data_IF_471018144297
#
_entry.id   IF_471018144297
#
_cell.length_a   1.000
_cell.length_b   1.000
_cell.length_c   1.000
_cell.angle_alpha   90.00
_cell.angle_beta   90.00
_cell.angle_gamma   90.00
#
_symmetry.space_group_name_H-M   'P 1'
#
loop_
_entity.id
_entity.type
_entity.pdbx_description
1 polymer ?
#
# COMPACT_ATOMS: atom_id res chain seq x y z
N UNK A 1 12.93 20.13 -24.46
CA UNK A 1 12.42 18.73 -23.88
C UNK A 1 13.71 18.21 -23.61
N UNK A 2 13.45 18.28 -22.32
CA UNK A 2 14.73 16.59 -21.91
C UNK A 2 14.90 15.49 -22.82
N UNK A 3 15.93 15.32 -22.92
CA UNK A 3 16.27 14.20 -23.18
C UNK A 3 15.82 12.55 -23.03
N UNK A 4 15.55 12.16 -23.85
CA UNK A 4 14.78 10.62 -23.19
C UNK A 4 15.75 9.68 -23.86
N UNK A 5 15.41 8.36 -23.02
CA UNK A 5 16.61 7.43 -22.77
C UNK A 5 15.77 6.40 -22.31
N UNK A 6 15.79 5.17 -23.12
CA UNK A 6 15.02 3.76 -23.49
C UNK A 6 16.05 2.86 -21.91
N UNK A 7 14.83 2.42 -20.93
CA UNK A 7 15.25 1.20 -19.49
C UNK A 7 15.21 0.47 -19.92
N UNK A 8 15.38 -0.65 -19.95
CA UNK A 8 15.18 -2.24 -20.50
C UNK A 8 15.51 -2.71 -18.46
N UNK A 9 14.11 -3.38 -18.16
CA UNK A 9 14.21 -4.72 -17.51
C UNK A 9 14.05 -5.71 -17.76
N UNK A 10 15.34 -6.60 -16.99
CA UNK A 10 15.80 -7.97 -16.95
C UNK A 10 14.97 -8.68 -15.54
N UNK A 11 14.80 -9.57 -15.75
CA UNK A 11 14.53 -10.78 -16.75
C UNK A 11 13.50 -10.76 -17.64
N UNK A 12 12.65 -9.69 -17.13
CA UNK A 12 10.92 -9.63 -18.03
C UNK A 12 10.99 -9.10 -19.43
N UNK A 13 12.16 -8.30 -19.67
CA UNK A 13 12.06 -8.05 -21.28
C UNK A 13 11.20 -6.58 -22.37
N UNK A 14 10.89 -5.67 -20.61
CA UNK A 14 10.07 -4.98 -20.84
C UNK A 14 10.85 -3.64 -20.79
N UNK A 15 10.85 -2.67 -21.54
CA UNK A 15 11.03 -1.28 -21.94
C UNK A 15 10.31 -0.10 -21.65
N UNK A 16 11.23 0.75 -21.79
CA UNK A 16 10.52 1.83 -21.03
C UNK A 16 11.30 3.35 -21.58
N UNK A 17 10.38 4.72 -22.09
CA UNK A 17 11.29 6.00 -22.42
C UNK A 17 11.12 6.61 -20.85
N UNK A 18 12.40 6.90 -20.43
CA UNK A 18 12.41 7.63 -19.17
C UNK A 18 13.34 9.09 -19.57
N UNK A 19 12.52 9.81 -19.01
CA UNK A 19 13.13 11.32 -19.64
C UNK A 19 13.61 11.98 -18.41
N UNK A 20 14.99 12.30 -18.37
CA UNK A 20 16.14 12.86 -17.39
C UNK A 20 15.41 13.96 -16.50
N UNK A 21 14.43 14.06 -16.34
CA UNK A 21 13.51 15.13 -15.32
C UNK A 21 12.47 13.94 -14.29
N UNK A 22 12.80 12.67 -14.96
CA UNK A 22 11.77 12.32 -13.46
C UNK A 22 12.18 10.70 -13.39
N UNK A 23 12.30 10.07 -12.13
CA UNK A 23 13.06 9.29 -11.98
C UNK A 23 11.86 7.91 -12.73
N UNK A 24 13.02 6.68 -12.65
CA UNK A 24 12.69 5.65 -13.96
C UNK A 24 11.66 4.83 -12.99
N UNK A 25 11.55 5.03 -11.79
CA UNK A 25 10.19 4.54 -11.49
C UNK A 25 8.65 5.33 -11.76
N UNK A 26 8.65 6.44 -11.94
CA UNK A 26 8.29 7.42 -12.12
C UNK A 26 7.74 7.37 -13.31
N UNK A 27 8.55 7.17 -14.49
CA UNK A 27 8.54 6.67 -15.49
C UNK A 27 7.94 5.25 -16.08
N UNK A 28 8.23 4.65 -15.24
CA UNK A 28 7.57 3.54 -15.32
C UNK A 28 5.79 2.95 -15.25
N UNK A 29 5.75 4.08 -14.32
CA UNK A 29 4.11 4.02 -13.71
C UNK A 29 3.21 4.63 -14.53
N UNK A 30 3.64 5.84 -15.37
CA UNK A 30 3.53 6.81 -16.38
C UNK A 30 2.86 6.06 -17.66
N UNK A 31 3.69 4.98 -18.00
CA UNK A 31 3.71 3.77 -19.33
C UNK A 31 2.98 2.66 -18.52
N UNK A 32 2.39 2.60 -17.20
CA UNK A 32 1.47 1.47 -16.98
C UNK A 32 2.28 0.11 -16.92
N UNK A 33 3.98 0.39 -16.32
CA UNK A 33 4.49 -1.14 -16.33
C UNK A 33 4.83 -0.53 -14.67
N UNK A 34 3.78 -1.54 -13.66
CA UNK A 34 3.67 -1.37 -12.35
C UNK A 34 5.09 -2.43 -11.75
N UNK A 35 6.15 -1.50 -11.24
CA UNK A 35 7.62 -2.04 -10.91
C UNK A 35 7.36 -2.04 -9.13
N UNK A 36 7.55 -3.20 -8.78
CA UNK A 36 7.45 -3.48 -6.87
C UNK A 36 8.16 -2.03 -6.07
N UNK A 37 7.41 -1.69 -5.08
CA UNK A 37 7.98 -0.06 -4.88
C UNK A 37 7.03 -0.54 -3.43
N UNK A 38 7.23 0.05 -2.28
CA UNK A 38 6.69 0.79 -0.89
C UNK A 38 6.85 2.27 -1.12
N UNK A 39 7.83 2.52 -0.37
CA UNK A 39 7.68 3.88 0.30
C UNK A 39 8.04 5.19 -0.87
N UNK A 40 8.53 5.00 -2.05
CA UNK A 40 8.59 5.82 -3.24
C UNK A 40 9.61 7.31 -2.54
N UNK A 41 10.52 6.96 -1.83
CA UNK A 41 11.35 8.03 -1.11
C UNK A 41 12.52 7.55 -0.65
N UNK A 42 12.87 6.41 -0.92
CA UNK A 42 14.25 5.63 -1.16
C UNK A 42 14.64 5.44 0.61
N UNK A 43 13.34 4.41 1.10
CA UNK A 43 13.53 4.03 2.55
C UNK A 43 13.35 3.12 2.92
N UNK A 44 12.61 2.09 2.22
CA UNK A 44 12.31 1.05 2.40
C UNK A 44 13.20 -0.09 1.35
N UNK A 45 13.88 0.15 0.52
CA UNK A 45 14.59 -0.93 -0.44
C UNK A 45 13.56 -1.66 -1.39
N UNK A 46 12.34 -1.75 -1.49
CA UNK A 46 11.28 -2.61 -2.48
C UNK A 46 11.62 -2.60 -3.93
N UNK A 47 11.90 -1.26 -3.71
CA UNK A 47 12.31 -0.69 -5.08
C UNK A 47 13.99 -0.93 -5.85
N UNK A 48 14.50 -1.87 -5.15
CA UNK A 48 15.83 -2.17 -5.62
C UNK A 48 16.52 -2.66 -6.39
N UNK A 49 17.09 -3.15 -7.19
CA UNK A 49 17.55 -3.52 -8.59
C UNK A 49 18.90 -3.35 -8.58
N UNK A 50 19.52 -4.05 -9.87
CA UNK A 50 20.99 -3.99 -10.52
C UNK A 50 21.19 -3.21 -11.44
N UNK A 51 22.28 -2.59 -11.86
CA UNK A 51 22.06 -1.98 -13.01
C UNK A 51 23.46 -3.11 -14.24
N UNK A 52 22.20 -3.49 -15.18
CA UNK A 52 23.25 -4.54 -15.83
C UNK A 52 24.40 -3.73 -17.16
N UNK A 53 23.87 -2.76 -17.54
CA UNK A 53 23.99 -2.07 -18.55
C UNK A 53 24.30 -0.89 -18.74
N UNK A 54 25.12 0.63 -19.01
CA UNK A 54 25.05 2.13 -18.57
C UNK A 54 25.31 2.18 -16.91
N UNK A 55 26.36 3.30 -17.12
CA UNK A 55 26.93 4.07 -16.09
C UNK A 55 26.36 5.34 -15.78
N UNK A 56 25.88 6.08 -16.53
CA UNK A 56 25.14 7.51 -16.17
C UNK A 56 23.71 7.63 -15.85
N UNK A 57 23.43 7.09 -14.78
CA UNK A 57 22.88 7.22 -13.54
C UNK A 57 22.77 8.28 -12.25
N UNK A 58 22.20 8.92 -12.52
CA UNK A 58 21.80 9.56 -10.70
C UNK A 58 21.26 9.49 -9.68
N UNK A 59 21.08 9.68 -8.48
CA UNK A 59 20.57 9.34 -7.39
C UNK A 59 19.96 10.70 -6.40
N UNK A 60 18.68 10.69 -6.61
CA UNK A 60 18.01 11.76 -5.45
C UNK A 60 18.54 10.94 -3.97
N UNK A 61 18.56 12.21 -2.82
CA UNK A 61 18.79 11.48 -1.91
C UNK A 61 18.02 10.36 -0.93
N UNK A 62 18.69 10.04 -0.91
CA UNK A 62 17.83 8.14 -0.32
C UNK A 62 18.99 8.11 1.34
N UNK A 63 17.81 6.90 2.39
CA UNK A 63 18.71 6.68 3.24
C UNK A 63 19.65 5.35 3.16
N UNK A 64 20.99 5.51 3.72
CA UNK A 64 21.88 4.69 3.44
C UNK A 64 21.30 3.12 3.96
N UNK A 65 20.31 3.04 5.18
CA UNK A 65 19.95 1.84 5.26
C UNK A 65 18.79 1.29 3.77
N UNK A 66 18.33 1.85 3.18
CA UNK A 66 17.67 1.43 2.07
C UNK A 66 18.46 0.79 1.22
N UNK A 67 19.97 1.73 0.86
CA UNK A 67 20.95 1.04 -0.51
C UNK A 67 22.53 1.57 0.45
N UNK A 68 22.67 0.89 1.08
CA UNK A 68 23.97 1.20 1.90
C UNK A 68 25.26 1.48 0.57
N UNK A 69 26.74 2.45 0.86
CA UNK A 69 27.44 2.81 0.32
C UNK A 69 27.76 1.36 -0.80
N UNK A 70 28.49 0.69 -0.06
CA UNK A 70 28.92 -0.71 -0.88
C UNK A 70 27.69 -1.67 -1.81
N UNK A 71 27.11 -1.42 -1.74
CA UNK A 71 25.91 -1.96 -2.88
C UNK A 71 25.49 -1.25 -4.18
N UNK A 72 25.79 0.42 -3.20
CA UNK A 72 26.08 1.39 -4.68
C UNK A 72 27.08 1.11 -5.30
N UNK A 73 28.13 1.20 -5.05
CA UNK A 73 29.46 0.50 -5.51
C UNK A 73 29.49 -0.53 -6.17
N UNK A 74 29.00 -1.69 -6.12
CA UNK A 74 28.41 -2.76 -7.03
C UNK A 74 27.78 -2.51 -7.54
N UNK A 75 26.81 -1.64 -8.03
CA UNK A 75 26.26 -1.48 -9.38
C UNK A 75 24.89 -1.49 -8.23
N UNK A 76 23.94 -1.70 -7.79
CA UNK A 76 22.87 -1.77 -6.94
C UNK A 76 22.38 -0.64 -7.06
N UNK A 77 20.99 0.00 -7.27
CA UNK A 77 20.35 1.14 -7.40
C UNK A 77 18.77 1.30 -6.85
N UNK A 78 17.94 2.49 -6.39
CA UNK A 78 16.66 2.73 -6.09
C UNK A 78 16.04 3.22 -7.46
N UNK A 79 15.05 2.60 -7.92
CA UNK A 79 14.24 2.98 -9.05
C UNK A 79 13.79 4.35 -8.78
N UNK A 80 13.00 4.15 -7.72
CA UNK A 80 12.53 5.10 -6.77
C UNK A 80 13.18 7.15 -6.90
N UNK A 81 14.32 6.63 -6.47
CA UNK A 81 15.42 7.64 -6.78
C UNK A 81 16.28 8.14 -7.95
N UNK A 82 16.06 7.06 -9.18
CA UNK A 82 17.17 6.92 -10.26
C UNK A 82 16.76 7.94 -10.89
N UNK A 83 17.60 8.94 -11.47
CA UNK A 83 17.44 9.12 -12.94
C UNK A 83 18.04 8.48 -14.02
N UNK A 84 18.04 8.23 -15.36
CA UNK A 84 18.49 7.85 -16.46
C UNK A 84 19.02 9.11 -17.19
N UNK A 85 19.97 9.34 -17.69
CA UNK A 85 21.24 10.28 -18.48
C UNK A 85 21.48 9.60 -19.78
N UNK A 86 21.52 8.29 -19.86
CA UNK A 86 21.39 7.06 -21.06
C UNK A 86 20.73 6.25 -20.95
N UNK A 87 20.80 5.12 -21.87
CA UNK A 87 19.97 3.76 -22.58
C UNK A 87 20.54 3.10 -21.23
N UNK A 88 19.82 2.48 -20.50
CA UNK A 88 19.98 1.85 -19.41
C UNK A 88 19.48 0.07 -19.68
N UNK A 89 20.02 -1.15 -18.98
CA UNK A 89 19.86 -2.08 -18.98
C UNK A 89 19.66 -2.78 -17.08
N UNK A 90 18.45 -2.74 -16.46
CA UNK A 90 18.46 -3.07 -15.13
C UNK A 90 17.73 -4.26 -15.35
N UNK A 91 18.63 -5.60 -14.04
CA UNK A 91 17.61 -6.11 -13.66
C UNK A 91 17.15 -6.14 -12.33
N UNK A 92 15.70 -6.19 -12.37
CA UNK A 92 14.72 -6.21 -11.45
C UNK A 92 15.08 -7.39 -10.72
N UNK A 93 15.01 -7.05 -9.36
CA UNK A 93 15.87 -7.99 -8.16
C UNK A 93 13.97 -8.60 -7.57
N UNK A 94 13.23 -7.48 -7.18
CA UNK A 94 11.70 -8.00 -6.90
C UNK A 94 11.09 -8.05 -7.81
N UNK A 95 10.15 -8.49 -8.57
CA UNK A 95 8.92 -8.33 -9.75
C UNK A 95 7.85 -9.40 -9.37
N UNK A 96 7.21 -8.82 -10.03
CA UNK A 96 6.00 -9.90 -10.51
C UNK A 96 5.51 -9.86 -11.97
N UNK A 97 5.21 -10.54 -12.29
CA UNK A 97 5.04 -10.46 -13.92
C UNK A 97 3.86 -9.92 -14.51
N UNK A 98 3.09 -10.80 -13.60
CA UNK A 98 1.54 -10.27 -13.61
C UNK A 98 1.26 -8.70 -13.27
N UNK A 99 1.74 -8.91 -12.43
CA UNK A 99 1.54 -7.01 -12.23
C UNK A 99 2.19 -6.63 -12.87
N UNK A 100 3.65 -6.76 -13.39
CA UNK A 100 3.96 -5.66 -14.50
C UNK A 100 3.16 -5.17 -15.83
N UNK A 101 2.63 -6.55 -16.30
CA UNK A 101 2.42 -6.41 -17.42
C UNK A 101 0.45 -6.24 -17.35
N UNK A 102 -0.08 -6.19 -16.61
CA UNK A 102 -1.39 -5.75 -15.64
C UNK A 102 -1.47 -4.69 -15.08
N UNK A 103 -0.47 -3.88 -15.08
CA UNK A 103 -0.15 -2.64 -14.81
C UNK A 103 -1.25 -1.32 -15.58
N UNK A 104 -1.50 -0.53 -14.38
CA UNK A 104 -2.50 0.33 -15.07
C UNK A 104 -1.18 1.89 -15.54
N UNK A 105 -1.34 2.86 -16.29
CA UNK A 105 -1.00 4.00 -16.54
C UNK A 105 -1.25 4.80 -15.12
N UNK A 106 -0.49 5.54 -14.63
CA UNK A 106 -1.15 6.37 -13.79
C UNK A 106 -2.15 7.83 -14.45
N UNK A 107 -2.93 8.02 -13.71
CA UNK A 107 -3.55 8.88 -14.20
C UNK A 107 -3.71 9.94 -13.10
N UNK A 108 -3.65 11.90 -13.31
CA UNK A 108 -3.67 12.68 -12.81
C UNK A 108 -5.26 13.35 -12.87
N UNK A 109 -5.91 13.46 -11.58
CA UNK A 109 -6.58 13.44 -11.11
C UNK A 109 -7.46 14.67 -10.29
N UNK A 110 -8.65 15.61 -10.60
CA UNK A 110 -9.53 16.19 -9.42
C UNK A 110 -10.39 15.19 -8.92
N UNK A 111 -10.00 15.66 -7.64
CA UNK A 111 -11.36 15.01 -6.70
C UNK A 111 -11.97 16.25 -5.76
N UNK A 112 -13.45 15.59 -5.33
CA UNK A 112 -14.05 16.50 -4.93
C UNK A 112 -14.83 15.47 -3.62
N UNK A 113 -14.13 16.50 -2.63
CA UNK A 113 -14.86 16.11 -1.00
C UNK A 113 -16.27 15.86 -1.03
N UNK A 114 -16.96 14.52 -0.63
CA UNK A 114 -18.25 14.40 -0.66
C UNK A 114 -18.70 13.72 0.87
N UNK A 115 -17.64 13.01 1.60
CA UNK A 115 -17.64 12.76 2.94
C UNK A 115 -16.27 13.21 3.46
N UNK A 116 -16.03 13.27 5.04
CA UNK A 116 -15.01 13.08 5.93
C UNK A 116 -15.18 13.29 7.55
N UNK A 117 -15.91 12.03 7.74
CA UNK A 117 -16.59 11.20 8.57
C UNK A 117 -15.64 10.68 9.96
N UNK A 118 -15.76 11.08 10.80
CA UNK A 118 -14.81 10.45 11.97
C UNK A 118 -15.39 8.36 12.48
N UNK A 119 -14.62 7.92 11.96
CA UNK A 119 -14.51 6.55 12.30
C UNK A 119 -13.98 5.21 13.55
N UNK A 120 -13.07 6.81 13.86
CA UNK A 120 -12.79 6.44 15.17
C UNK A 120 -11.98 7.79 16.16
N UNK A 121 -11.05 7.82 17.30
CA UNK A 121 -10.99 9.02 18.27
C UNK A 121 -10.22 9.33 17.28
N UNK A 122 -8.99 9.16 16.36
CA UNK A 122 -7.96 9.44 15.26
C UNK A 122 -7.95 8.97 14.03
N UNK A 123 -9.04 8.08 13.19
CA UNK A 123 -9.53 8.03 12.39
C UNK A 123 -10.33 8.58 11.49
N UNK A 124 -10.50 9.00 10.08
CA UNK A 124 -11.50 9.35 9.15
C UNK A 124 -11.93 8.31 8.13
N UNK A 125 -13.17 8.50 7.98
CA UNK A 125 -13.62 7.94 6.45
C UNK A 125 -13.56 8.98 5.40
N UNK A 126 -12.58 9.18 4.54
CA UNK A 126 -12.29 10.77 3.34
C UNK A 126 -13.12 9.68 2.12
N UNK A 127 -14.16 10.25 1.51
CA UNK A 127 -14.74 9.95 0.49
C UNK A 127 -14.75 11.27 -0.95
N UNK A 128 -14.12 10.46 -1.91
CA UNK A 128 -13.77 11.44 -2.93
C UNK A 128 -14.42 11.12 -4.43
N UNK A 129 -14.72 12.31 -4.65
CA UNK A 129 -16.12 11.71 -6.00
C UNK A 129 -14.42 12.48 -7.22
N UNK A 130 -14.84 11.58 -8.51
CA UNK A 130 -13.58 12.28 -9.20
C UNK A 130 -14.44 13.07 -10.12
N UNK A 131 -13.77 14.31 -10.65
CA UNK A 131 -14.16 15.35 -11.67
C UNK A 131 -13.60 15.06 -12.57
N UNK A 132 -12.19 15.37 -12.56
CA UNK A 132 -11.62 15.12 -14.39
C UNK A 132 -10.47 14.28 -14.06
N UNK A 133 -10.28 13.19 -14.77
CA UNK A 133 -11.50 12.23 -15.04
C UNK A 133 -12.73 11.95 -14.11
N UNK A 134 -13.65 11.39 -14.58
CA UNK A 134 -15.01 10.66 -13.84
C UNK A 134 -14.59 9.57 -13.38
N UNK A 135 -13.86 8.67 -13.55
CA UNK A 135 -12.98 7.54 -13.89
C UNK A 135 -11.60 7.26 -13.59
N UNK A 136 -11.41 6.49 -12.49
CA UNK A 136 -9.69 6.06 -12.12
C UNK A 136 -10.03 4.44 -12.38
N UNK A 137 -9.40 4.28 -13.32
CA UNK A 137 -9.16 2.83 -12.98
C UNK A 137 -7.98 1.83 -12.19
N UNK A 138 -8.62 1.55 -11.33
CA UNK A 138 -7.50 0.87 -10.06
C UNK A 138 -8.07 -0.70 -9.87
N UNK A 139 -7.19 -1.50 -9.18
CA UNK A 139 -6.69 -2.71 -8.42
C UNK A 139 -7.20 -2.64 -7.02
N UNK A 140 -8.36 -3.06 -6.15
CA UNK A 140 -8.87 -3.27 -5.21
C UNK A 140 -7.38 -3.51 -4.26
N UNK A 141 -7.03 -2.61 -2.71
CA UNK A 141 -5.66 -3.01 -2.17
C UNK A 141 -4.83 -1.61 -3.16
N UNK A 142 -4.53 -1.03 -3.91
CA UNK A 142 -3.81 -0.01 -4.62
C UNK A 142 -4.42 1.02 -3.80
N UNK A 143 -3.36 2.35 -4.25
CA UNK A 143 -3.81 3.67 -3.38
C UNK A 143 -3.75 4.54 -4.37
N UNK A 144 -4.06 5.72 -3.64
CA UNK A 144 -3.33 7.17 -4.64
C UNK A 144 -2.62 8.01 -3.95
N UNK A 145 -1.63 8.76 -4.37
CA UNK A 145 -1.08 9.95 -3.82
C UNK A 145 -2.23 10.91 -3.69
N UNK A 146 -2.17 11.88 -2.62
CA UNK A 146 -3.08 12.96 -2.39
C UNK A 146 -1.97 14.29 -2.34
N UNK A 147 -2.67 15.27 -3.10
CA UNK A 147 -1.48 16.64 -2.93
C UNK A 147 -1.72 17.21 -1.88
N UNK A 148 -0.73 17.90 -0.93
CA UNK A 148 -1.15 18.44 0.57
C UNK A 148 -1.53 20.17 -0.21
N UNK A 149 -2.78 20.47 0.15
CA UNK A 149 -3.30 21.84 -0.37
C UNK A 149 -2.15 23.23 -0.01
N UNK A 150 -2.16 23.79 -1.07
CA UNK A 150 -0.77 24.94 -0.70
C UNK A 150 0.39 24.04 -0.86
N UNK A 151 0.62 23.27 -1.00
CA UNK A 151 2.46 22.75 -0.92
C UNK A 151 2.92 21.81 -2.24
N UNK A 152 3.72 21.55 -2.59
CA UNK A 152 4.85 20.05 -3.94
C UNK A 152 4.22 18.82 -3.06
N UNK A 153 3.75 18.62 -1.59
CA UNK A 153 4.10 17.48 -0.86
C UNK A 153 2.60 16.75 -1.13
N UNK A 154 2.87 15.06 -1.61
CA UNK A 154 2.02 14.32 -1.55
C UNK A 154 2.20 13.26 -0.58
N UNK A 155 0.72 12.59 -0.06
CA UNK A 155 0.94 11.70 0.67
C UNK A 155 -0.48 10.38 0.15
N UNK A 156 0.19 9.08 0.38
CA UNK A 156 -0.20 8.00 -0.15
C UNK A 156 -1.24 7.84 0.40
N UNK A 157 -2.52 7.20 0.25
CA UNK A 157 -3.83 6.63 0.85
C UNK A 157 -4.43 5.62 0.03
N UNK A 158 -4.58 4.57 0.14
CA UNK A 158 -5.36 3.10 -0.38
C UNK A 158 -6.61 3.26 -0.56
N UNK A 159 -7.26 3.22 -1.13
CA UNK A 159 -8.52 2.77 -1.71
C UNK A 159 -8.77 2.05 -0.36
N UNK A 160 -10.26 2.36 -0.37
CA UNK A 160 -11.08 1.03 0.66
C UNK A 160 -12.12 0.71 0.07
N UNK A 161 -12.85 1.23 -1.28
CA UNK A 161 -13.57 0.83 -2.45
C UNK A 161 -12.83 -0.25 -3.80
N UNK A 162 -13.89 -1.12 -4.19
CA UNK A 162 -13.53 -1.57 -4.99
C UNK A 162 -13.25 -1.06 -7.15
N UNK A 163 -13.70 -0.22 -7.09
CA UNK A 163 -14.11 0.39 -8.18
C UNK A 163 -14.57 1.85 -7.82
N UNK A 164 -14.05 2.95 -8.78
CA UNK A 164 -14.63 4.15 -9.00
C UNK A 164 -15.72 4.38 -10.60
N UNK A 165 -15.90 3.28 -11.00
CA UNK A 165 -16.73 3.11 -12.24
C UNK A 165 -18.34 3.24 -12.04
N UNK A 166 -18.72 2.94 -10.78
CA UNK A 166 -20.09 3.00 -10.84
C UNK A 166 -20.79 4.50 -10.27
N UNK A 167 -20.19 5.19 -8.87
CA UNK A 167 -20.06 5.77 -8.30
C UNK A 167 -19.00 7.20 -8.39
N UNK A 168 -18.01 6.81 -9.44
CA UNK A 168 -17.38 8.05 -9.28
C UNK A 168 -16.65 8.48 -8.32
N UNK A 169 -16.48 7.13 -6.97
CA UNK A 169 -16.22 7.86 -5.66
C UNK A 169 -14.91 7.02 -5.92
N UNK A 170 -13.93 7.73 -4.64
CA UNK A 170 -12.96 6.49 -3.89
C UNK A 170 -12.54 6.96 -2.77
N UNK A 171 -13.10 5.94 -2.00
CA UNK A 171 -12.89 5.63 -0.43
C UNK A 171 -12.08 5.56 0.30
N UNK A 172 -11.18 6.04 1.56
CA UNK A 172 -9.99 6.07 2.35
C UNK A 172 -10.17 5.92 3.78
N UNK A 173 -9.77 5.49 4.60
CA UNK A 173 -9.70 4.99 5.75
C UNK A 173 -8.06 5.54 6.04
N UNK A 174 -7.95 6.91 6.72
CA UNK A 174 -7.14 7.90 7.20
C UNK A 174 -6.84 8.05 8.70
N UNK A 175 -5.63 7.99 8.83
CA UNK A 175 -4.91 8.04 10.53
C UNK A 175 -4.59 9.79 10.67
N UNK A 176 -5.21 10.41 11.88
CA UNK A 176 -4.82 11.58 11.99
C UNK A 176 -3.83 11.35 13.10
N UNK A 177 -2.38 11.94 12.69
CA UNK A 177 -1.33 12.02 13.22
C UNK A 177 -0.92 13.64 13.68
N UNK A 178 -1.20 14.14 15.23
CA UNK A 178 -1.03 15.19 15.63
C UNK A 178 -0.22 16.40 14.67
N UNK A 179 0.69 16.05 14.82
CA UNK A 179 1.57 16.70 14.26
C UNK A 179 1.74 16.87 12.32
N UNK A 180 0.99 15.99 11.71
CA UNK A 180 1.24 15.61 10.15
C UNK A 180 0.34 16.50 9.56
N UNK A 181 1.08 17.17 8.60
CA UNK A 181 0.45 18.16 7.61
C UNK A 181 -0.83 18.03 7.10
N UNK A 182 -0.65 17.00 6.49
CA UNK A 182 -1.98 16.40 5.83
C UNK A 182 -3.07 16.30 6.31
N UNK A 183 -2.82 15.79 7.99
CA UNK A 183 -3.44 14.95 8.68
C UNK A 183 -4.53 16.45 9.40
N UNK A 184 -3.75 17.61 9.69
CA UNK A 184 -4.41 18.68 10.52
C UNK A 184 -5.50 19.22 9.42
N UNK A 185 -5.14 19.26 8.10
CA UNK A 185 -5.87 19.93 7.08
C UNK A 185 -6.75 18.81 7.05
N UNK A 186 -7.15 17.51 6.85
CA UNK A 186 -7.83 16.48 6.71
C UNK A 186 -9.48 16.65 8.45
N UNK A 187 -8.46 16.74 9.28
CA UNK A 187 -9.51 16.84 10.62
C UNK A 187 -10.26 18.13 10.86
N UNK A 188 -9.32 19.54 10.38
CA UNK A 188 -9.59 20.55 11.02
C UNK A 188 -10.01 21.36 9.78
N UNK A 189 -10.02 21.61 8.51
CA UNK A 189 -9.51 22.45 7.36
C UNK A 189 -10.47 21.94 6.05
N UNK A 190 -10.54 20.62 5.60
CA UNK A 190 -11.49 20.43 4.81
C UNK A 190 -12.62 19.98 4.99
N UNK A 191 -13.60 20.60 3.96
CA UNK A 191 -14.55 20.81 4.05
C UNK A 191 -15.29 19.82 2.65
N UNK A 192 -16.30 19.92 2.77
CA UNK A 192 -17.60 19.18 1.88
C UNK A 192 -17.07 19.72 0.72
N UNK A 193 -17.12 19.46 -0.50
CA UNK A 193 -16.73 20.62 -2.39
C UNK A 193 -15.49 20.99 -1.93
N UNK A 194 -14.94 20.87 -1.02
CA UNK A 194 -13.18 21.11 -1.01
C UNK A 194 -12.90 20.29 -2.55
N UNK A 195 -11.95 20.37 -3.34
CA UNK A 195 -11.18 19.63 -4.52
C UNK A 195 -10.06 19.50 -4.08
N UNK A 196 -9.17 18.63 -4.55
CA UNK A 196 -8.06 17.62 -3.97
C UNK A 196 -7.46 17.19 -5.35
N UNK A 197 -6.20 17.52 -5.85
CA UNK A 197 -5.75 16.63 -6.89
C UNK A 197 -5.13 15.07 -6.16
N UNK A 198 -5.10 14.18 -6.59
CA UNK A 198 -4.80 12.91 -6.96
C UNK A 198 -3.99 12.91 -8.03
N UNK A 199 -3.17 11.36 -7.82
CA UNK A 199 -2.31 10.86 -8.88
C UNK A 199 -2.29 8.63 -8.65
N UNK A 200 -2.67 8.36 -9.58
CA UNK A 200 -2.60 6.90 -9.22
C UNK A 200 -3.59 6.26 -10.48
N UNK A 201 -3.44 4.82 -10.27
CA UNK A 201 -3.23 3.90 -9.09
C UNK A 201 -1.63 3.27 -9.10
N UNK A 202 -1.32 3.43 -7.43
CA UNK A 202 -0.14 2.90 -7.28
C UNK A 202 -0.38 1.81 -6.46
N UNK A 203 0.62 0.84 -6.20
CA UNK A 203 0.92 0.00 -5.50
C UNK A 203 0.52 -1.32 -6.11
N UNK A 204 1.51 -2.49 -5.63
CA UNK A 204 0.70 -3.96 -6.09
C UNK A 204 0.55 -4.88 -5.11
N UNK A 205 0.02 -4.46 -3.59
CA UNK A 205 -1.12 -5.29 -2.87
C UNK A 205 -2.34 -5.23 -3.23
N UNK A 206 -2.51 -6.15 -4.07
CA UNK A 206 -4.01 -7.14 -5.02
C UNK A 206 -3.80 -8.62 -4.56
N UNK A 207 -4.60 -8.53 -4.80
CA UNK A 207 -5.16 -10.32 -4.43
C UNK A 207 -4.91 -10.44 -5.48
N UNK A 208 -4.02 -11.63 -5.18
CA UNK A 208 -3.10 -12.56 -6.31
C UNK A 208 -3.68 -14.24 -6.69
N UNK A 209 -4.12 -14.34 -7.62
CA UNK A 209 -5.10 -15.86 -8.40
C UNK A 209 -4.16 -16.66 -7.92
N UNK A 210 -4.96 -18.30 -7.29
CA UNK A 210 -4.51 -19.29 -6.48
C UNK A 210 -5.83 -20.04 -6.18
N UNK A 211 -4.75 -21.21 -5.59
CA UNK A 211 -6.06 -21.75 -4.63
C UNK A 211 -5.45 -22.19 -3.19
N UNK A 212 -4.29 -21.13 -2.68
CA UNK A 212 -4.48 -21.30 -1.08
C UNK A 212 -5.09 -20.67 -0.56
N UNK A 213 -5.93 -20.86 0.64
CA UNK A 213 -6.28 -19.83 1.68
C UNK A 213 -5.68 -18.42 1.90
N UNK A 214 -6.38 -17.77 2.81
CA UNK A 214 -6.07 -16.35 2.66
C UNK A 214 -6.15 -16.11 4.03
N UNK A 215 -4.78 -15.33 4.23
CA UNK A 215 -4.34 -14.50 5.62
C UNK A 215 -4.23 -13.31 5.63
N UNK A 216 -4.96 -12.20 6.02
CA UNK A 216 -5.08 -11.20 6.12
C UNK A 216 -4.46 -10.46 7.70
N UNK A 217 -3.85 -9.71 7.98
CA UNK A 217 -3.13 -9.22 8.76
C UNK A 217 -2.83 -7.60 9.00
N UNK A 218 -4.32 -6.98 9.62
CA UNK A 218 -3.97 -5.30 9.52
C UNK A 218 -3.54 -4.82 10.68
N UNK A 219 -3.76 -3.23 11.02
CA UNK A 219 -3.53 -2.96 12.17
C UNK A 219 -3.79 -1.34 11.54
N UNK A 220 -4.71 -0.33 12.91
CA UNK A 220 -4.55 1.05 12.64
C UNK A 220 -5.35 0.90 10.47
N UNK A 221 -4.92 1.78 10.05
CA UNK A 221 -5.36 2.51 8.69
C UNK A 221 -5.26 1.25 7.90
N UNK A 222 -3.98 0.51 8.20
CA UNK A 222 -3.70 -0.83 7.23
C UNK A 222 -4.83 -1.85 6.94
N UNK A 223 -6.43 -1.52 7.36
CA UNK A 223 -7.52 -2.05 7.31
C UNK A 223 -7.66 -1.57 6.07
N UNK A 224 -8.31 -0.63 5.35
CA UNK A 224 -8.49 0.15 4.18
C UNK A 224 -8.61 -0.50 2.94
N UNK A 225 -7.06 -0.94 2.56
CA UNK A 225 -6.28 -1.74 1.40
C UNK A 225 -6.70 -3.22 1.89
N UNK A 226 -7.19 -3.61 2.86
CA UNK A 226 -7.63 -5.22 3.19
C UNK A 226 -9.34 -5.28 3.09
N UNK A 227 -9.78 -4.26 3.34
CA UNK A 227 -11.13 -3.99 3.41
C UNK A 227 -11.80 -4.13 1.77
N UNK A 228 -10.88 -3.16 0.83
CA UNK A 228 -11.00 -3.34 -0.46
C UNK A 228 -10.93 -3.90 -1.24
N UNK A 229 -10.11 -5.38 -0.74
CA UNK A 229 -9.58 -6.78 -0.83
C UNK A 229 -10.40 -7.60 -1.10
N UNK A 230 -11.14 -7.49 0.49
CA UNK A 230 -12.64 -8.26 0.87
C UNK A 230 -13.70 -8.19 0.04
N UNK A 231 -14.10 -6.52 0.09
CA UNK A 231 -15.04 -6.05 -0.84
C UNK A 231 -15.27 -7.15 -2.01
N UNK A 232 -14.07 -6.87 -2.72
CA UNK A 232 -13.73 -7.31 -3.71
C UNK A 232 -13.94 -9.01 -3.76
N UNK A 233 -13.78 -9.71 -3.26
CA UNK A 233 -13.66 -11.40 -2.82
C UNK A 233 -15.33 -11.03 -2.40
N UNK A 234 -16.39 -10.41 -1.78
CA UNK A 234 -17.62 -10.61 -1.75
C UNK A 234 -18.58 -10.51 -3.29
N UNK A 235 -17.70 -9.40 -4.20
CA UNK A 235 -18.73 -8.82 -5.26
C UNK A 235 -18.47 -9.73 -5.92
N UNK A 236 -17.06 -10.33 -6.21
CA UNK A 236 -16.45 -11.47 -7.42
C UNK A 236 -16.83 -13.03 -6.64
N UNK A 237 -17.83 -12.91 -5.33
CA UNK A 237 -17.94 -14.79 -4.91
C UNK A 237 -16.76 -15.71 -4.94
N UNK A 238 -15.42 -14.61 -4.72
CA UNK A 238 -14.58 -15.83 -4.44
C UNK A 238 -14.59 -16.54 -3.07
N UNK A 239 -14.62 -17.86 -2.96
CA UNK A 239 -14.69 -19.00 -2.13
C UNK A 239 -13.28 -19.30 -1.27
N UNK A 240 -12.45 -18.82 -1.73
CA UNK A 240 -10.88 -19.29 -1.21
C UNK A 240 -11.21 -18.91 0.81
N UNK A 241 -10.83 -19.89 1.77
CA UNK A 241 -10.85 -19.44 2.91
C UNK A 241 -10.05 -18.38 3.46
N UNK A 242 -10.42 -17.74 3.91
CA UNK A 242 -9.86 -16.28 4.79
C UNK A 242 -10.35 -15.89 5.82
N UNK A 243 -8.92 -15.63 6.68
CA UNK A 243 -9.21 -15.40 7.99
C UNK A 243 -8.91 -13.69 8.16
N UNK A 244 -9.08 -12.26 8.74
CA UNK A 244 -8.38 -11.60 8.96
C UNK A 244 -8.39 -10.92 9.99
N UNK A 245 -7.17 -10.93 10.84
CA UNK A 245 -6.52 -10.31 12.01
C UNK A 245 -6.47 -9.29 11.85
N UNK A 246 -6.87 -8.56 12.84
CA UNK A 246 -7.15 -6.96 13.00
C UNK A 246 -6.30 -6.91 14.41
N UNK A 247 -5.71 -5.99 13.95
CA UNK A 247 -4.85 -5.48 15.75
C UNK A 247 -5.00 -3.67 15.95
N UNK A 248 -5.81 -3.88 17.35
CA UNK A 248 -5.87 -2.43 17.52
C UNK A 248 -5.52 -1.84 19.07
N UNK A 249 -4.92 -0.99 19.38
CA UNK A 249 -5.19 -0.79 20.82
C UNK A 249 -6.34 -0.92 21.73
N UNK A 250 -6.97 -0.27 22.21
CA UNK A 250 -8.53 -0.54 22.38
C UNK A 250 -9.35 -0.84 21.46
N UNK A 251 -10.93 -0.80 22.20
CA UNK A 251 -11.66 -1.33 21.50
C UNK A 251 -12.55 0.12 20.37
N UNK A 252 -12.10 1.25 21.18
CA UNK A 252 -12.30 2.66 20.68
C UNK A 252 -11.66 3.20 19.14
N UNK A 253 -10.32 1.99 18.81
CA UNK A 253 -9.50 1.91 17.73
C UNK A 253 -9.64 0.73 16.39
N UNK A 254 -10.62 0.33 17.07
CA UNK A 254 -11.37 -0.48 15.73
C UNK A 254 -12.72 0.12 15.01
N UNK A 255 -12.57 0.02 13.73
CA UNK A 255 -13.39 0.70 12.74
C UNK A 255 -14.04 -0.18 12.04
N UNK A 256 -15.43 -0.03 11.34
CA UNK A 256 -15.76 -0.86 10.27
C UNK A 256 -16.17 -2.03 10.77
N UNK A 257 -16.40 -2.58 12.29
CA UNK A 257 -16.45 -4.05 12.73
C UNK A 257 -17.89 -4.34 12.19
N UNK A 258 -19.23 -3.43 12.20
CA UNK A 258 -20.54 -3.60 11.71
C UNK A 258 -20.03 -4.28 10.45
N UNK A 259 -19.65 -3.47 9.44
CA UNK A 259 -19.17 -4.13 7.78
C UNK A 259 -18.39 -5.52 7.49
N UNK A 260 -17.45 -5.75 9.04
CA UNK A 260 -16.45 -6.56 8.79
C UNK A 260 -17.68 -7.89 9.15
N UNK A 261 -18.17 -7.60 10.08
CA UNK A 261 -19.14 -8.75 10.62
C UNK A 261 -20.06 -9.52 9.65
N UNK A 262 -20.77 -8.22 8.78
CA UNK A 262 -21.52 -8.49 7.52
C UNK A 262 -20.53 -9.40 6.66
N UNK A 263 -19.77 -9.19 6.24
CA UNK A 263 -18.74 -9.51 5.07
C UNK A 263 -18.52 -11.44 5.75
N UNK A 264 -19.04 -11.80 6.96
CA UNK A 264 -18.41 -13.17 7.35
C UNK A 264 -20.24 -13.74 6.89
N UNK A 265 -20.92 -13.12 6.68
CA UNK A 265 -22.72 -13.57 6.12
C UNK A 265 -22.11 -13.75 4.61
N UNK A 266 -21.94 -13.05 3.89
CA UNK A 266 -21.45 -12.72 2.18
C UNK A 266 -20.63 -13.86 2.50
N UNK A 267 -19.58 -14.12 2.62
CA UNK A 267 -18.10 -14.67 2.19
C UNK A 267 -18.73 -15.94 3.84
N UNK A 268 -19.18 -17.54 3.28
CA UNK A 268 -19.12 -18.36 3.99
C UNK A 268 -17.80 -19.00 4.35
N UNK A 269 -16.56 -19.03 4.18
CA UNK A 269 -15.40 -18.96 4.40
C UNK A 269 -14.33 -18.02 4.64
N UNK A 270 -14.78 -16.81 5.02
CA UNK A 270 -14.33 -15.61 5.88
C UNK A 270 -14.46 -15.88 7.47
N UNK A 271 -13.72 -15.26 7.90
CA UNK A 271 -13.41 -15.24 9.49
C UNK A 271 -12.98 -13.86 10.07
N UNK A 272 -13.89 -13.11 10.66
CA UNK A 272 -13.14 -12.23 11.02
C UNK A 272 -12.59 -12.15 12.70
N UNK A 273 -11.34 -11.91 13.14
CA UNK A 273 -10.83 -12.05 14.34
C UNK A 273 -10.26 -10.67 14.79
N UNK A 274 -11.06 -9.59 15.57
CA UNK A 274 -9.91 -8.31 16.21
C UNK A 274 -9.43 -9.20 17.36
N UNK A 275 -8.42 -7.91 17.32
CA UNK A 275 -7.72 -8.02 19.07
C UNK A 275 -6.89 -7.17 19.47
N UNK A 276 -7.42 -6.90 21.09
CA UNK A 276 -6.62 -5.94 21.64
C UNK A 276 -5.63 -5.81 22.26
N UNK A 277 -4.31 -4.66 22.08
CA UNK A 277 -3.36 -4.83 22.81
C UNK A 277 -3.38 -4.29 24.10
N UNK A 278 -4.20 -3.45 24.31
CA UNK A 278 -4.43 -2.70 25.29
C UNK A 278 -5.91 -2.52 26.02
N UNK A 279 -6.67 -3.53 25.49
CA UNK A 279 -8.00 -3.73 26.66
C UNK A 279 -8.29 -2.56 27.66
N UNK A 280 -9.47 -1.81 27.69
CA UNK A 280 -9.22 -1.15 29.38
C UNK A 280 -10.52 -2.64 29.94
N UNK A 281 -9.72 -2.08 31.34
CA UNK A 281 -10.70 -3.06 32.28
C UNK A 281 -11.67 -3.21 32.54
N UNK A 282 -12.83 -2.58 31.66
CA UNK A 282 -14.33 -1.64 31.81
C UNK A 282 -14.67 -2.25 30.99
N UNK A 283 -14.24 -2.98 29.48
CA UNK A 283 -14.49 -2.75 27.68
C UNK A 283 -15.37 -3.56 27.66
N UNK A 284 -15.40 -4.65 28.93
CA UNK A 284 -16.58 -5.91 28.25
C UNK A 284 -15.69 -6.47 27.45
N UNK A 285 -14.60 -6.55 27.21
CA UNK A 285 -13.78 -7.07 25.71
C UNK A 285 -13.69 -8.63 26.21
N UNK A 286 -14.47 -9.65 25.33
CA UNK A 286 -14.41 -11.10 24.98
C UNK A 286 -13.59 -11.35 23.80
N UNK A 287 -13.26 -10.86 23.16
CA UNK A 287 -12.51 -11.08 21.90
C UNK A 287 -10.68 -11.64 22.39
N UNK A 288 -10.11 -11.29 21.46
CA UNK A 288 -8.49 -11.76 21.46
C UNK A 288 -7.75 -10.74 21.83
N UNK A 289 -6.70 -10.72 23.01
CA UNK A 289 -6.33 -10.10 23.82
C UNK A 289 -4.27 -9.92 23.62
N UNK A 290 -3.76 -9.11 23.03
CA UNK A 290 -2.07 -8.82 22.71
C UNK A 290 -1.67 -8.62 21.76
N UNK A 291 -0.81 -8.71 21.07
CA UNK A 291 -0.25 -8.37 19.10
C UNK A 291 -0.94 -9.11 18.85
N UNK A 292 -1.32 -8.54 17.36
CA UNK A 292 -1.94 -9.55 16.44
C UNK A 292 -0.84 -10.61 16.32
N UNK A 293 0.33 -10.91 15.89
CA UNK A 293 0.66 -11.60 15.43
C UNK A 293 0.94 -12.57 16.73
N UNK A 294 0.88 -12.56 17.85
CA UNK A 294 0.73 -13.53 18.88
C UNK A 294 -0.77 -14.20 18.83
N UNK A 295 -1.66 -13.69 18.37
CA UNK A 295 -2.68 -13.86 17.91
C UNK A 295 -2.99 -14.89 16.97
N UNK A 296 -2.26 -14.43 15.58
CA UNK A 296 -2.18 -15.26 14.83
C UNK A 296 -1.38 -17.05 14.97
N UNK A 297 -0.36 -16.55 15.47
CA UNK A 297 0.23 -17.85 16.36
C UNK A 297 -0.34 -18.90 17.43
N UNK A 298 -1.79 -18.73 17.76
CA UNK A 298 -2.35 -19.21 18.99
C UNK A 298 -3.17 -20.03 18.12
N UNK A 299 -4.18 -19.18 16.97
CA UNK A 299 -5.32 -20.05 15.57
C UNK A 299 -4.54 -20.21 15.09
N UNK A 300 -3.21 -20.19 14.65
CA UNK A 300 -2.54 -20.95 13.08
C UNK A 300 -1.49 -21.65 13.09
N UNK A 301 -1.18 -22.81 12.73
CA UNK A 301 -0.28 -23.71 13.49
C UNK A 301 0.44 -24.49 11.88
N UNK A 302 -0.57 -23.80 10.43
CA UNK A 302 0.78 -24.22 9.86
C UNK A 302 0.15 -23.27 8.34
N UNK A 303 0.86 -22.45 8.30
CA UNK A 303 0.71 -21.65 6.80
C UNK A 303 1.37 -21.92 5.33
N UNK A 304 1.47 -23.44 5.39
CA UNK A 304 1.81 -23.80 3.67
C UNK A 304 1.59 -23.44 2.79
N UNK A 305 0.18 -23.50 2.38
CA UNK A 305 -0.40 -23.42 1.26
C UNK A 305 -1.28 -21.54 1.67
N UNK A 306 -0.66 -20.71 2.49
CA UNK A 306 -1.58 -19.64 2.47
C UNK A 306 -1.17 -18.62 1.66
N UNK A 307 -1.70 -17.87 1.12
CA UNK A 307 -1.17 -15.94 0.67
C UNK A 307 -1.76 -15.46 1.88
N UNK A 308 -0.40 -14.69 2.44
CA UNK A 308 -0.12 -13.40 3.22
C UNK A 308 -0.46 -12.52 2.66
N UNK A 309 -1.22 -11.69 3.16
CA UNK A 309 -1.56 -10.53 3.04
C UNK A 309 -1.53 -9.00 4.01
N UNK A 310 -0.39 -8.46 4.65
CA UNK A 310 0.20 -7.95 5.67
C UNK A 310 0.11 -5.98 5.14
N UNK A 311 -0.85 -5.40 5.93
CA UNK A 311 -0.83 -3.57 5.92
C UNK A 311 -0.96 -3.04 7.14
N UNK A 312 0.03 -2.46 7.08
CA UNK A 312 -0.56 -1.36 8.33
C UNK A 312 0.76 -0.89 9.36
N UNK A 313 1.41 -0.48 10.52
CA UNK A 313 2.32 0.09 11.02
C UNK A 313 3.68 -0.58 10.56
N UNK A 314 4.53 0.18 10.39
CA UNK A 314 5.87 -0.80 9.96
C UNK A 314 6.62 -2.10 11.13
N UNK A 315 6.50 -1.06 12.32
CA UNK A 315 6.60 -2.00 13.23
C UNK A 315 5.53 -3.28 13.09
N UNK A 316 4.10 -3.39 12.94
CA UNK A 316 3.57 -4.67 12.96
C UNK A 316 3.90 -5.38 11.69
N UNK A 317 4.03 -4.52 10.38
CA UNK A 317 4.49 -5.35 9.31
C UNK A 317 5.82 -6.29 9.70
N UNK A 318 6.88 -5.84 10.16
CA UNK A 318 8.52 -6.01 10.71
C UNK A 318 7.95 -7.46 11.80
N UNK A 319 7.21 -7.26 12.36
CA UNK A 319 6.92 -8.33 13.12
C UNK A 319 6.35 -9.29 12.52
N UNK A 320 5.46 -9.35 11.49
CA UNK A 320 4.57 -10.16 10.91
C UNK A 320 5.52 -11.31 10.17
N UNK A 321 5.97 -10.35 9.07
CA UNK A 321 6.70 -11.34 8.61
C UNK A 321 7.72 -12.36 8.50
N UNK A 322 8.37 -12.29 10.05
CA UNK A 322 9.37 -13.39 10.36
C UNK A 322 8.44 -14.55 10.68
N UNK A 323 7.64 -14.20 11.59
CA UNK A 323 6.60 -14.50 12.24
C UNK A 323 5.61 -15.77 11.02
N UNK A 324 5.27 -15.44 9.84
CA UNK A 324 4.43 -15.72 8.59
C UNK A 324 5.36 -16.81 8.26
N UNK A 325 6.68 -16.26 8.30
CA UNK A 325 7.68 -17.50 7.33
C UNK A 325 8.16 -18.54 8.36
N UNK A 326 8.37 -18.37 9.60
CA UNK A 326 8.36 -19.78 11.04
C UNK A 326 7.59 -20.61 10.92
N UNK A 327 5.67 -20.09 10.49
CA UNK A 327 4.25 -20.44 10.08
C UNK A 327 4.16 -21.54 8.72
N UNK A 328 5.36 -21.11 7.87
CA UNK A 328 5.75 -21.57 6.80
C UNK A 328 5.28 -21.42 5.78
N UNK A 329 4.62 -19.76 5.61
CA UNK A 329 4.31 -18.97 4.59
C UNK A 329 6.00 -18.69 3.36
N UNK A 330 5.10 -19.40 2.00
CA UNK A 330 6.24 -19.10 1.22
C UNK A 330 6.95 -17.40 0.84
N UNK A 331 8.16 -17.19 0.84
CA UNK A 331 8.16 -15.85 0.89
C UNK A 331 7.65 -15.13 -0.39
N UNK A 332 7.47 -15.77 -2.00
CA UNK A 332 6.41 -15.43 -2.71
C UNK A 332 4.95 -15.07 -2.78
N UNK A 333 4.58 -15.71 -1.87
CA UNK A 333 3.62 -15.63 -1.05
C UNK A 333 2.71 -14.81 0.20
N UNK A 334 3.77 -13.88 0.70
CA UNK A 334 3.56 -12.84 1.63
C UNK A 334 3.70 -11.43 1.08
N UNK A 335 2.04 -11.11 0.45
CA UNK A 335 1.85 -9.66 0.23
C UNK A 335 2.19 -8.60 1.14
N UNK A 336 2.88 -7.23 1.42
CA UNK A 336 2.68 -6.43 2.49
C UNK A 336 2.76 -4.92 1.75
N UNK A 337 2.48 -4.05 2.92
CA UNK A 337 2.27 -2.97 2.21
C UNK A 337 2.66 -2.16 3.80
N UNK A 338 3.10 -1.36 3.96
CA UNK A 338 3.87 -0.72 5.11
C UNK A 338 3.28 0.68 5.04
N UNK A 339 2.81 1.28 6.02
CA UNK A 339 2.13 3.24 6.23
C UNK A 339 3.88 3.54 6.73
N UNK A 340 4.41 4.11 5.92
CA UNK A 340 5.48 4.94 6.62
C UNK A 340 5.43 6.66 6.73
N UNK A 341 6.19 7.24 7.88
CA UNK A 341 5.35 8.52 8.22
C UNK A 341 6.39 9.14 7.50
N UNK A 342 6.23 10.35 6.61
CA UNK A 342 7.44 10.88 6.13
C UNK A 342 7.40 11.87 7.38
N UNK A 343 8.74 12.34 8.00
CA UNK A 343 9.62 12.53 9.25
C UNK A 343 9.65 11.64 10.28
N UNK A 344 10.47 10.43 10.15
CA UNK A 344 10.77 10.05 11.81
C UNK A 344 11.83 11.01 11.94
N UNK A 345 11.70 11.86 13.23
CA UNK A 345 12.63 12.39 14.11
C UNK A 345 13.70 11.78 13.91
N UNK A 346 13.99 10.36 13.78
CA UNK A 346 15.08 10.18 14.30
C UNK A 346 16.40 10.10 12.98
N UNK A 347 16.26 10.32 11.54
CA UNK A 347 17.24 10.54 10.85
C UNK A 347 17.37 12.36 9.92
N UNK A 348 17.45 12.85 10.42
CA UNK A 348 18.45 14.14 9.92
C UNK A 348 20.04 13.91 10.13
#
# INVERSE_FOLDING_TARGET
MADKHVVRFEPVGIEIEVGEEQTILRAAFEQGVMLMHGCKEGQCSSCKSFVLDGDDIELEKYSTFALPDYELEEGYTLLCRAHAYEDLTIELLNYDEDMIRSGLPITEAVAEVVANDAVTHDMRHLVLRLVEPTEIKFFPGQYVDIRVPGTEATRSFSMANTSSRDTGQLEFVIKIYPDGLFSHFLDTTLAIGDRLDISGPYGVFTLREGDGDLIFVGGGAGMAPILSLLRSMAERGISRKATYYYGARGRRDLCFEEELRSLEESLPSFRYVPALSEPAEDDGWEGEVGLITDVVKRHETSLKNVHAYVCGPPPMVEAALPMLGILGVPEKRIYYDKFTTTGDPGEQ
#
